data_IF_905688853200
#
_entry.id   IF_905688853200
#
_cell.length_a   1.000
_cell.length_b   1.000
_cell.length_c   1.000
_cell.angle_alpha   90.00
_cell.angle_beta   90.00
_cell.angle_gamma   90.00
#
_symmetry.space_group_name_H-M   'P 1'
#
loop_
_entity.id
_entity.type
_entity.pdbx_description
1 polymer ?
#
# COMPACT_ATOMS: atom_id res chain seq x y z
N UNK A 1 -17.09 -40.67 1.90
CA UNK A 1 -16.40 -40.86 0.92
C UNK A 1 -17.39 -40.42 0.00
N UNK A 2 -17.48 -39.29 -0.66
CA UNK A 2 -16.82 -38.63 -1.53
C UNK A 2 -16.60 -36.84 -1.46
N UNK A 3 -15.53 -36.32 -0.95
CA UNK A 3 -15.28 -34.80 -1.27
C UNK A 3 -15.19 -34.63 -1.92
N UNK A 4 -15.64 -33.72 -2.75
CA UNK A 4 -15.53 -33.07 -4.01
C UNK A 4 -14.91 -31.55 -3.56
N UNK A 5 -13.42 -31.19 -3.90
CA UNK A 5 -12.98 -30.31 -4.08
C UNK A 5 -13.01 -28.77 -4.85
N UNK A 6 -13.39 -28.24 -4.00
CA UNK A 6 -12.78 -26.71 -4.61
C UNK A 6 -12.89 -25.93 -6.07
N UNK A 7 -14.07 -25.24 -6.44
CA UNK A 7 -13.77 -24.21 -6.88
C UNK A 7 -13.91 -22.69 -6.58
N UNK A 8 -12.82 -21.73 -6.27
CA UNK A 8 -12.70 -20.49 -5.51
C UNK A 8 -13.14 -19.46 -6.61
N UNK A 9 -13.97 -19.47 -7.45
CA UNK A 9 -13.80 -18.60 -8.64
C UNK A 9 -15.37 -18.90 -8.98
N UNK A 10 -16.48 -18.41 -7.85
CA UNK A 10 -17.86 -17.96 -8.65
C UNK A 10 -17.54 -16.74 -8.14
N UNK A 11 -17.73 -15.44 -8.83
CA UNK A 11 -18.14 -14.15 -8.38
C UNK A 11 -19.64 -14.07 -7.85
N UNK A 12 -19.86 -13.91 -6.98
CA UNK A 12 -21.27 -13.95 -6.84
C UNK A 12 -21.99 -12.72 -6.99
N UNK A 13 -22.07 -12.41 -8.40
CA UNK A 13 -22.96 -11.66 -9.23
C UNK A 13 -23.87 -12.70 -9.28
N UNK A 14 -25.21 -12.81 -8.77
CA UNK A 14 -26.06 -12.42 -9.90
C UNK A 14 -27.36 -12.06 -9.13
N UNK A 15 -27.59 -11.39 -7.83
CA UNK A 15 -28.79 -10.98 -7.28
C UNK A 15 -28.97 -9.65 -7.43
N UNK A 16 -28.30 -8.95 -7.92
CA UNK A 16 -27.89 -7.44 -8.70
C UNK A 16 -28.50 -7.47 -10.13
N UNK A 17 -29.43 -6.66 -10.61
CA UNK A 17 -29.89 -6.09 -11.40
C UNK A 17 -29.14 -5.91 -12.54
N UNK A 18 -29.03 -6.47 -13.69
CA UNK A 18 -27.68 -5.68 -14.68
C UNK A 18 -27.84 -4.03 -14.79
N UNK A 19 -28.53 -3.36 -14.29
CA UNK A 19 -28.58 -1.51 -13.98
C UNK A 19 -27.53 -1.20 -13.31
N UNK A 20 -26.90 -2.18 -12.21
CA UNK A 20 -25.61 -2.19 -11.26
C UNK A 20 -24.44 -2.35 -11.35
N UNK A 21 -24.61 -3.11 -13.04
CA UNK A 21 -23.15 -2.77 -13.16
C UNK A 21 -22.48 -1.54 -13.61
N UNK A 22 -21.79 -0.68 -12.88
CA UNK A 22 -21.16 0.10 -13.06
C UNK A 22 -19.78 0.02 -13.62
N UNK A 23 -19.34 1.19 -14.60
CA UNK A 23 -18.44 1.39 -14.87
C UNK A 23 -17.21 2.22 -13.68
N UNK A 24 -16.91 1.94 -13.02
CA UNK A 24 -15.90 2.02 -11.72
C UNK A 24 -14.71 2.68 -12.56
N UNK A 25 -14.30 2.64 -14.02
CA UNK A 25 -13.62 3.57 -14.33
C UNK A 25 -13.68 5.35 -14.71
N UNK A 26 -14.96 5.67 -14.35
CA UNK A 26 -15.35 6.87 -14.54
C UNK A 26 -15.43 7.09 -13.16
N UNK A 27 -15.27 6.78 -11.83
CA UNK A 27 -15.95 6.92 -10.48
C UNK A 27 -14.93 7.93 -10.45
N UNK A 28 -15.76 8.99 -9.57
CA UNK A 28 -15.20 10.03 -8.66
C UNK A 28 -14.66 9.81 -7.34
N UNK A 29 -13.78 10.43 -6.62
CA UNK A 29 -13.38 10.39 -5.33
C UNK A 29 -14.69 10.72 -4.96
N UNK A 30 -15.40 10.07 -3.47
CA UNK A 30 -16.23 10.48 -2.48
C UNK A 30 -15.78 11.70 -1.55
N UNK A 31 -16.57 12.88 -1.60
CA UNK A 31 -16.17 14.07 -1.29
C UNK A 31 -16.79 13.89 0.23
N UNK A 32 -17.15 13.13 0.34
CA UNK A 32 -17.35 12.76 2.21
C UNK A 32 -16.10 12.25 3.19
N UNK A 33 -15.43 11.26 2.04
CA UNK A 33 -13.89 10.67 2.33
C UNK A 33 -13.11 12.19 3.17
N UNK A 34 -13.17 11.87 4.99
CA UNK A 34 -12.63 13.37 5.47
C UNK A 34 -11.23 12.35 4.96
N UNK A 35 -10.45 13.43 4.31
CA UNK A 35 -8.68 13.47 3.92
C UNK A 35 -7.99 13.29 5.09
N UNK A 36 -7.04 12.33 5.73
CA UNK A 36 -6.72 12.75 6.88
C UNK A 36 -5.65 13.47 6.32
N UNK A 37 -5.60 14.63 6.56
CA UNK A 37 -4.34 15.98 6.70
C UNK A 37 -3.29 15.39 6.84
N UNK A 38 -1.99 15.07 5.99
CA UNK A 38 -0.76 14.17 6.44
C UNK A 38 -0.62 13.04 5.87
N UNK A 39 -1.45 12.61 5.98
CA UNK A 39 -1.70 10.63 5.33
C UNK A 39 -1.03 10.83 4.06
N UNK A 40 -0.20 10.62 3.65
CA UNK A 40 0.87 10.08 2.43
C UNK A 40 0.85 8.71 2.11
N UNK A 41 0.47 8.11 0.99
CA UNK A 41 0.50 7.14 0.95
C UNK A 41 1.57 6.73 0.33
N UNK A 42 2.93 5.50 0.54
CA UNK A 42 4.15 5.65 0.11
C UNK A 42 4.17 4.00 -0.54
N UNK A 43 4.39 3.70 -2.28
CA UNK A 43 4.60 2.22 -2.29
C UNK A 43 6.10 1.88 -1.90
N UNK A 44 5.86 1.00 -1.67
CA UNK A 44 7.53 0.06 -1.43
C UNK A 44 7.60 -0.35 -2.25
N UNK A 45 8.62 -1.42 -2.38
CA UNK A 45 9.26 -2.89 -3.83
C UNK A 45 9.08 -3.83 -3.39
N UNK A 46 8.10 -4.76 -3.95
CA UNK A 46 8.27 -6.08 -3.55
C UNK A 46 9.31 -6.91 -2.60
N UNK A 47 10.36 -6.38 -3.12
CA UNK A 47 11.78 -6.84 -2.65
C UNK A 47 11.32 -6.57 -0.72
N UNK A 48 11.23 -5.07 -0.70
CA UNK A 48 11.01 -4.66 1.00
C UNK A 48 9.99 -5.29 1.79
N UNK A 49 8.90 -5.30 0.79
CA UNK A 49 7.66 -5.85 1.23
C UNK A 49 7.38 -7.23 1.81
N UNK A 50 8.75 -7.77 1.02
CA UNK A 50 8.67 -9.41 1.16
C UNK A 50 9.68 -9.73 3.24
N UNK A 51 10.59 -8.34 3.26
CA UNK A 51 11.09 -8.34 4.40
C UNK A 51 9.87 -7.69 5.76
N UNK A 52 9.65 -6.60 5.10
CA UNK A 52 8.80 -5.55 6.37
C UNK A 52 7.61 -6.16 6.34
N UNK A 53 6.63 -6.86 7.02
CA UNK A 53 5.41 -7.17 6.77
C UNK A 53 4.27 -5.90 7.51
N UNK A 54 4.23 -5.01 7.92
CA UNK A 54 4.05 -4.09 9.12
C UNK A 54 4.68 -3.13 8.75
N UNK A 55 3.87 -1.97 9.04
CA UNK A 55 4.04 -0.27 8.70
C UNK A 55 4.91 0.07 9.70
N UNK A 56 4.55 -0.76 11.11
CA UNK A 56 5.36 -0.60 12.14
C UNK A 56 6.66 -0.62 12.14
N UNK A 57 7.21 -2.40 11.69
CA UNK A 57 8.42 -2.47 11.13
C UNK A 57 9.03 -1.50 10.31
N UNK A 58 8.73 -1.40 9.21
CA UNK A 58 9.22 -0.31 8.14
C UNK A 58 9.85 1.32 9.22
N UNK A 59 8.55 1.44 9.99
CA UNK A 59 8.96 2.76 10.63
C UNK A 59 10.17 2.56 11.85
N UNK A 60 9.95 1.91 12.30
CA UNK A 60 11.15 1.54 13.01
C UNK A 60 12.34 1.38 12.57
N UNK A 61 12.85 0.96 11.49
CA UNK A 61 13.82 0.51 10.78
C UNK A 61 14.30 1.95 9.99
N UNK A 62 13.62 2.60 9.53
CA UNK A 62 13.21 4.18 9.09
C UNK A 62 13.80 5.01 10.31
N UNK A 63 13.64 5.26 11.66
CA UNK A 63 13.77 6.00 12.61
C UNK A 63 15.38 5.19 12.66
N UNK A 64 15.33 4.19 13.01
CA UNK A 64 16.89 3.78 13.76
C UNK A 64 17.73 4.38 12.41
N UNK A 65 17.67 4.37 11.62
CA UNK A 65 18.53 4.80 10.09
C UNK A 65 18.63 6.12 10.24
N UNK A 66 17.72 7.28 11.01
CA UNK A 66 17.42 8.50 10.89
C UNK A 66 18.34 8.85 11.99
N UNK A 67 18.10 7.83 13.24
CA UNK A 67 19.03 8.12 14.60
C UNK A 67 20.46 8.04 14.29
N UNK A 68 20.97 6.63 13.51
CA UNK A 68 22.35 6.82 13.41
C UNK A 68 23.06 7.57 12.19
N UNK A 69 21.92 7.84 11.40
CA UNK A 69 22.63 9.46 10.37
C UNK A 69 22.82 10.59 11.04
N UNK A 70 22.11 10.68 12.07
CA UNK A 70 22.35 11.79 12.95
C UNK A 70 23.08 12.12 13.96
N UNK A 71 23.48 11.30 14.37
CA UNK A 71 24.66 10.50 15.35
C UNK A 71 26.43 10.59 14.58
N UNK A 72 26.08 10.44 13.26
CA UNK A 72 27.49 10.36 12.44
C UNK A 72 26.93 11.09 11.21
N UNK A 73 27.06 12.06 10.73
CA UNK A 73 26.52 12.43 9.33
C UNK A 73 27.86 12.49 8.21
N UNK A 74 28.07 11.06 8.24
CA UNK A 74 28.75 10.35 7.17
C UNK A 74 28.18 10.71 5.38
N UNK A 75 27.23 11.27 4.79
CA UNK A 75 27.24 11.37 3.59
C UNK A 75 26.26 12.89 3.77
N UNK A 76 26.47 13.71 4.34
CA UNK A 76 26.31 15.26 3.76
C UNK A 76 26.70 16.37 2.63
N UNK A 77 27.85 15.24 1.84
CA UNK A 77 28.23 16.07 0.52
C UNK A 77 28.41 14.68 -0.40
N UNK A 78 27.48 14.90 -1.34
CA UNK A 78 27.70 14.66 -2.79
C UNK A 78 25.82 14.60 -3.21
N UNK A 79 25.62 15.77 -3.36
CA UNK A 79 25.57 16.40 -4.52
C UNK A 79 25.54 17.94 -4.72
N UNK A 80 25.80 18.97 -5.76
CA UNK A 80 25.76 18.63 -7.01
C UNK A 80 27.12 19.12 -7.54
N UNK A 81 27.22 19.09 -8.98
CA UNK A 81 27.86 19.68 -10.26
C UNK A 81 28.03 18.75 -11.05
N UNK A 82 28.38 19.12 -12.69
CA UNK A 82 27.40 19.92 -13.06
C UNK A 82 26.42 19.85 -14.10
#
# INVERSE_FOLDING_TARGET
>A
MNEEQANPQETEDDDLLPEYDFDYSQARPNPFIKRIPGSKVIMIEPDVASIFSTQEEVNTALRFLMKLTQENPLTAKQSPSP
#
